data_IF_090927287836
#
_entry.id   IF_090927287836
#
_cell.length_a   1.000
_cell.length_b   1.000
_cell.length_c   1.000
_cell.angle_alpha   90.00
_cell.angle_beta   90.00
_cell.angle_gamma   90.00
#
_symmetry.space_group_name_H-M   'P 1'
#
loop_
_entity.id
_entity.type
_entity.pdbx_description
1 polymer ?
#
# COMPACT_ATOMS: atom_id res chain seq x y z
N UNK A 1 13.52 -31.40 -5.32
CA UNK A 1 14.56 -30.31 -4.55
C UNK A 1 13.87 -29.36 -4.90
N UNK A 2 13.04 -28.52 -3.43
CA UNK A 2 11.87 -27.94 -3.76
C UNK A 2 13.22 -25.97 -3.38
N UNK A 3 13.47 -25.62 -4.11
CA UNK A 3 14.39 -24.46 -4.53
C UNK A 3 13.94 -23.22 -4.29
N UNK A 4 12.82 -23.06 -3.22
CA UNK A 4 12.43 -21.67 -2.63
C UNK A 4 12.29 -22.09 -1.84
N UNK A 5 12.56 -22.70 -0.45
CA UNK A 5 13.11 -22.72 1.06
C UNK A 5 13.29 -21.40 1.55
N UNK A 6 14.43 -21.33 0.74
CA UNK A 6 15.90 -19.93 0.92
C UNK A 6 15.64 -18.81 -0.08
N UNK A 7 15.90 -17.75 0.70
CA UNK A 7 15.99 -16.18 0.12
C UNK A 7 17.46 -16.96 -0.87
N UNK A 8 17.71 -16.22 -2.22
CA UNK A 8 18.94 -16.21 -3.18
C UNK A 8 19.83 -15.32 -3.09
N UNK A 9 19.36 -14.56 -1.75
CA UNK A 9 20.32 -13.69 -1.06
C UNK A 9 19.93 -13.34 0.11
N UNK A 10 20.93 -12.88 1.24
CA UNK A 10 20.41 -12.51 2.64
C UNK A 10 19.21 -11.64 2.59
N UNK A 11 18.56 -11.44 3.11
CA UNK A 11 17.70 -10.15 3.44
C UNK A 11 18.43 -9.40 4.32
N UNK A 12 18.42 -8.04 4.40
CA UNK A 12 18.59 -7.11 4.83
C UNK A 12 17.47 -6.27 5.07
N UNK A 13 17.41 -5.47 6.19
CA UNK A 13 16.76 -5.01 6.91
C UNK A 13 16.82 -3.52 6.57
N UNK A 14 15.98 -2.57 5.75
CA UNK A 14 16.20 -1.34 5.45
C UNK A 14 16.20 -0.42 6.76
N UNK A 15 15.68 -0.72 7.74
CA UNK A 15 15.65 -0.35 8.90
C UNK A 15 16.69 -0.55 9.67
N UNK A 16 17.03 -1.39 10.00
CA UNK A 16 18.54 -1.85 10.50
C UNK A 16 19.97 -0.99 9.62
N UNK A 17 19.66 -1.12 8.45
CA UNK A 17 20.99 -0.36 7.95
C UNK A 17 20.28 1.20 8.50
N UNK A 18 19.60 2.17 8.15
CA UNK A 18 19.34 3.39 8.68
C UNK A 18 19.73 3.47 10.13
N UNK A 19 19.72 2.46 11.10
CA UNK A 19 19.95 3.12 12.36
C UNK A 19 21.17 2.51 12.86
N UNK A 20 22.09 1.77 11.96
CA UNK A 20 22.99 2.16 11.64
C UNK A 20 24.19 2.78 11.83
N UNK A 21 23.45 4.14 11.43
CA UNK A 21 24.40 4.75 11.25
C UNK A 21 24.79 5.50 9.78
N UNK A 22 25.04 4.18 9.03
CA UNK A 22 25.70 4.39 7.50
C UNK A 22 26.01 5.63 6.79
N UNK A 23 26.52 6.48 6.35
CA UNK A 23 26.71 7.54 5.53
C UNK A 23 26.42 7.24 4.03
N UNK A 24 27.22 5.76 3.67
CA UNK A 24 26.40 5.82 2.72
C UNK A 24 25.67 4.70 2.02
N UNK A 25 24.75 4.46 0.98
CA UNK A 25 23.89 3.76 1.05
C UNK A 25 24.70 2.31 0.27
N UNK A 26 24.28 1.17 0.49
CA UNK A 26 24.67 -0.36 -0.31
C UNK A 26 24.65 -0.10 -1.70
N UNK A 27 25.11 -0.57 -2.21
CA UNK A 27 25.30 -0.59 -3.79
C UNK A 27 23.50 -1.74 -4.34
N UNK A 28 22.76 -1.72 -3.85
CA UNK A 28 22.26 -2.97 -4.26
C UNK A 28 20.83 -1.89 -4.35
N UNK A 29 20.84 -0.89 -3.39
CA UNK A 29 19.77 0.58 -3.23
C UNK A 29 19.91 1.89 -4.28
N UNK A 30 21.43 1.27 -4.94
CA UNK A 30 21.38 2.82 -6.02
C UNK A 30 21.10 2.47 -7.12
N UNK A 31 19.88 3.09 -7.55
CA UNK A 31 18.93 2.98 -8.74
C UNK A 31 19.98 3.67 -9.91
N UNK A 32 19.65 3.09 -10.78
CA UNK A 32 20.52 2.83 -12.21
C UNK A 32 19.81 4.82 -12.50
N UNK A 33 21.23 5.72 -13.16
CA UNK A 33 21.13 7.31 -13.47
C UNK A 33 19.25 7.42 -13.95
N UNK A 34 19.01 6.77 -14.67
CA UNK A 34 17.49 6.77 -15.53
C UNK A 34 16.48 6.84 -14.51
N UNK A 35 16.71 6.23 -13.68
CA UNK A 35 15.55 5.93 -12.24
C UNK A 35 15.66 6.63 -11.27
N UNK A 36 16.96 6.94 -11.12
CA UNK A 36 17.31 8.45 -9.52
C UNK A 36 16.39 9.49 -9.61
N UNK A 37 15.47 9.60 -8.76
CA UNK A 37 15.07 10.90 -8.34
C UNK A 37 15.36 12.36 -8.91
N UNK A 38 14.86 12.51 -10.08
CA UNK A 38 15.04 14.13 -10.59
C UNK A 38 14.91 14.85 -9.93
N UNK A 39 16.12 16.32 -9.68
CA UNK A 39 16.27 17.70 -9.19
C UNK A 39 15.46 18.54 -9.36
N UNK A 40 14.61 18.21 -10.16
CA UNK A 40 13.83 18.80 -10.88
C UNK A 40 12.96 19.80 -10.42
N UNK A 41 13.47 20.94 -9.31
CA UNK A 41 12.72 21.99 -8.60
C UNK A 41 11.30 22.60 -9.04
N UNK A 42 10.78 22.16 -10.48
CA UNK A 42 9.79 22.59 -10.79
C UNK A 42 8.81 21.76 -10.72
N UNK A 43 8.40 21.72 -9.43
CA UNK A 43 7.02 20.47 -9.02
C UNK A 43 6.00 21.74 -9.13
N UNK A 44 5.55 21.68 -11.08
CA UNK A 44 3.97 22.08 -10.93
C UNK A 44 3.32 21.43 -9.94
N UNK A 45 2.73 22.52 -9.60
CA UNK A 45 1.34 22.22 -8.47
C UNK A 45 0.07 21.75 -9.17
N UNK A 46 0.65 19.86 -9.16
CA UNK A 46 -0.32 19.24 -10.39
C UNK A 46 -1.53 19.18 -8.84
N UNK A 47 -2.62 19.45 -8.81
CA UNK A 47 -3.72 19.62 -8.51
C UNK A 47 -4.31 18.56 -8.45
N UNK A 48 -3.74 17.10 -8.09
CA UNK A 48 -4.46 15.73 -8.11
C UNK A 48 -6.09 15.84 -7.10
N UNK A 49 -7.23 15.25 -8.30
CA UNK A 49 -8.48 15.30 -8.20
C UNK A 49 -8.88 15.29 -7.05
N UNK A 50 -9.79 15.69 -6.03
CA UNK A 50 -10.54 15.34 -4.84
C UNK A 50 -11.78 15.19 -4.75
N UNK A 51 -12.05 13.94 -4.34
CA UNK A 51 -13.48 13.65 -4.37
C UNK A 51 -15.04 13.29 -3.38
N UNK A 52 -16.01 14.10 -3.32
CA UNK A 52 -16.69 14.08 -2.32
C UNK A 52 -17.38 12.69 -3.15
N UNK A 53 -17.30 11.50 -1.78
CA UNK A 53 -18.15 10.06 -1.85
C UNK A 53 -19.29 10.17 -1.05
N UNK A 54 -19.60 11.42 0.11
CA UNK A 54 -20.79 11.46 0.62
C UNK A 54 -21.95 11.96 -0.43
N UNK A 55 -21.74 12.56 -1.76
CA UNK A 55 -22.85 12.45 -2.54
C UNK A 55 -23.56 10.74 -3.19
N UNK A 56 -22.55 10.08 -2.73
CA UNK A 56 -23.13 8.74 -3.22
C UNK A 56 -24.38 7.93 -2.38
N UNK A 57 -25.01 8.93 -1.28
CA UNK A 57 -25.56 8.64 0.17
C UNK A 57 -26.80 8.68 -0.81
N UNK A 58 -27.80 7.41 -0.67
CA UNK A 58 -29.24 7.15 -0.95
C UNK A 58 -29.95 8.32 -1.07
N UNK A 59 -30.65 8.67 -2.16
CA UNK A 59 -31.60 10.20 -2.71
C UNK A 59 -30.96 10.79 -2.48
N UNK A 60 -29.41 11.24 -2.41
CA UNK A 60 -28.98 12.75 -2.86
C UNK A 60 -29.00 13.01 -4.40
N UNK A 61 -29.31 14.04 -4.38
CA UNK A 61 -29.02 14.78 -5.75
C UNK A 61 -27.75 14.99 -6.30
N UNK A 62 -26.73 14.71 -5.60
CA UNK A 62 -25.52 14.94 -6.12
C UNK A 62 -24.87 13.36 -6.92
N UNK A 63 -25.40 12.60 -6.69
CA UNK A 63 -24.88 11.33 -6.90
C UNK A 63 -24.16 11.13 -8.22
N UNK A 64 -25.51 11.52 -9.00
CA UNK A 64 -24.67 11.21 -10.66
C UNK A 64 -23.43 12.17 -10.78
N UNK A 65 -23.29 13.36 -10.22
CA UNK A 65 -22.35 14.61 -10.33
C UNK A 65 -21.12 13.84 -9.74
N UNK A 66 -21.09 12.99 -8.44
CA UNK A 66 -19.77 12.01 -7.96
C UNK A 66 -19.70 11.39 -8.71
N UNK A 67 -20.62 10.49 -9.40
CA UNK A 67 -20.28 9.46 -10.26
C UNK A 67 -19.31 9.63 -11.40
N UNK A 68 -19.76 11.11 -12.56
CA UNK A 68 -18.67 11.78 -13.35
C UNK A 68 -17.75 12.10 -12.72
N UNK A 69 -17.85 12.57 -11.95
CA UNK A 69 -16.21 13.27 -11.47
C UNK A 69 -14.96 12.26 -10.92
N UNK A 70 -15.52 11.15 -10.63
CA UNK A 70 -14.69 9.71 -10.61
C UNK A 70 -14.57 9.22 -12.05
N UNK A 71 -15.20 9.34 -12.84
CA UNK A 71 -15.36 8.74 -14.17
C UNK A 71 -14.28 9.78 -14.84
N UNK A 72 -13.71 10.99 -14.68
CA UNK A 72 -13.42 12.02 -14.80
C UNK A 72 -11.82 11.99 -14.41
N UNK A 73 -11.17 11.94 -13.26
CA UNK A 73 -10.39 11.83 -12.60
C UNK A 73 -10.21 10.44 -13.13
N UNK A 74 -10.39 9.04 -13.16
CA UNK A 74 -9.77 7.92 -13.74
C UNK A 74 -9.42 8.31 -15.41
N UNK A 75 -10.16 8.60 -16.47
CA UNK A 75 -9.75 8.91 -17.65
C UNK A 75 -8.60 10.11 -17.78
N UNK A 76 -8.70 11.09 -17.06
CA UNK A 76 -7.32 12.13 -17.17
C UNK A 76 -6.35 12.21 -16.13
N UNK A 77 -6.54 11.25 -14.93
CA UNK A 77 -5.49 11.34 -14.12
C UNK A 77 -4.81 9.64 -14.05
N UNK A 78 -6.24 9.18 -14.01
CA UNK A 78 -5.78 7.27 -13.51
C UNK A 78 -5.80 7.23 -11.90
N UNK A 79 -5.84 8.06 -10.91
CA UNK A 79 -5.82 8.77 -9.64
C UNK A 79 -6.41 9.48 -9.04
N UNK A 80 -7.07 9.96 -7.86
CA UNK A 80 -7.82 10.80 -7.16
C UNK A 80 -7.44 10.61 -5.72
N UNK A 81 -7.92 11.58 -4.79
CA UNK A 81 -8.14 11.77 -3.34
C UNK A 81 -9.74 11.24 -3.27
N UNK A 82 -10.07 10.59 -2.04
CA UNK A 82 -11.42 10.92 -1.46
C UNK A 82 -11.91 11.13 0.16
N UNK A 83 -12.50 12.25 -0.02
CA UNK A 83 -13.25 12.86 1.34
C UNK A 83 -14.36 12.24 1.50
N UNK A 84 -14.68 12.30 3.01
CA UNK A 84 -16.29 11.44 2.94
C UNK A 84 -16.56 10.36 2.73
N UNK A 85 -15.50 9.54 2.90
CA UNK A 85 -15.49 8.33 2.36
C UNK A 85 -15.97 7.11 3.30
N UNK A 86 -16.82 7.74 4.76
CA UNK A 86 -17.23 6.69 5.37
C UNK A 86 -16.57 5.55 6.45
N UNK A 87 -15.04 5.94 6.48
CA UNK A 87 -14.15 5.38 7.01
C UNK A 87 -13.85 5.96 8.36
N UNK A 88 -14.04 5.74 9.62
CA UNK A 88 -14.10 6.50 11.12
C UNK A 88 -12.74 7.08 11.20
N UNK A 89 -12.35 8.57 11.15
CA UNK A 89 -10.92 9.13 11.20
C UNK A 89 -10.13 8.72 12.48
N UNK A 90 -11.43 8.27 13.19
CA UNK A 90 -10.44 7.35 15.10
C UNK A 90 -9.87 6.10 14.31
N UNK A 91 -10.28 5.16 13.61
CA UNK A 91 -9.36 3.87 13.08
C UNK A 91 -8.89 4.24 12.32
N UNK A 92 -8.62 5.72 11.49
CA UNK A 92 -7.56 5.23 10.70
C UNK A 92 -6.28 5.98 11.15
N UNK A 93 -6.41 6.75 12.58
CA UNK A 93 -5.81 7.09 13.22
C UNK A 93 -5.06 5.86 14.59
N UNK A 94 -6.21 5.33 14.84
CA UNK A 94 -5.60 3.90 15.26
C UNK A 94 -4.71 2.88 14.86
N UNK A 95 -5.03 3.19 13.54
CA UNK A 95 -4.02 1.94 12.34
C UNK A 95 -3.20 2.14 12.20
N UNK A 96 -2.64 3.40 12.13
CA UNK A 96 -1.39 4.41 12.15
C UNK A 96 -0.92 4.42 12.97
N UNK A 97 -1.31 4.90 14.58
CA UNK A 97 -0.47 4.36 16.08
C UNK A 97 -0.01 2.87 15.76
N UNK A 98 -1.29 1.61 15.96
CA UNK A 98 -0.24 0.43 15.84
C UNK A 98 0.84 0.13 14.86
N UNK A 99 0.41 0.41 13.61
CA UNK A 99 1.73 0.07 12.82
C UNK A 99 3.05 1.16 13.05
N UNK A 100 2.73 1.97 13.68
CA UNK A 100 3.89 2.52 14.36
C UNK A 100 4.53 2.35 15.53
N UNK A 101 3.59 1.49 16.32
CA UNK A 101 4.20 0.24 18.03
C UNK A 101 4.90 -0.56 17.09
N UNK A 102 4.27 -1.56 15.59
CA UNK A 102 4.95 -2.66 15.81
C UNK A 102 6.41 -2.25 14.81
N UNK A 103 6.56 -1.18 13.73
CA UNK A 103 8.06 -0.54 13.61
C UNK A 103 8.68 -0.47 14.65
N UNK A 104 8.32 -0.15 15.92
CA UNK A 104 9.26 0.37 16.25
C UNK A 104 9.87 -0.98 17.55
N UNK A 105 9.06 -2.16 17.19
CA UNK A 105 9.49 -2.91 18.14
C UNK A 105 11.02 -3.67 17.52
N UNK A 106 11.48 -4.49 18.53
CA UNK A 106 12.96 -4.94 18.29
C UNK A 106 12.73 -5.77 17.27
N UNK A 107 13.90 -5.83 16.56
CA UNK A 107 13.98 -6.24 15.04
C UNK A 107 13.64 -8.44 15.19
N UNK A 108 13.99 -8.46 16.47
CA UNK A 108 13.55 -10.18 16.65
C UNK A 108 12.16 -10.33 16.89
N UNK A 109 11.23 -9.41 17.72
CA UNK A 109 9.43 -9.42 17.24
C UNK A 109 9.40 -9.33 15.71
N UNK A 110 9.88 -8.08 15.29
CA UNK A 110 9.48 -8.08 13.73
C UNK A 110 9.80 -9.19 12.76
N UNK A 111 11.10 -9.92 13.05
CA UNK A 111 11.33 -11.50 12.18
C UNK A 111 10.66 -12.57 12.46
N UNK A 112 9.98 -12.43 13.69
CA UNK A 112 8.86 -13.83 13.79
C UNK A 112 7.71 -13.31 12.83
N UNK A 113 7.55 -12.42 11.83
CA UNK A 113 6.68 -12.22 11.14
C UNK A 113 7.05 -12.14 9.77
N UNK A 114 8.19 -12.69 9.76
CA UNK A 114 9.00 -12.86 8.81
C UNK A 114 8.67 -13.45 7.40
N UNK A 115 7.96 -13.07 6.00
CA UNK A 115 8.09 -13.25 4.82
C UNK A 115 9.11 -14.23 4.15
N UNK A 116 9.03 -15.26 2.83
CA UNK A 116 9.40 -16.44 2.54
C UNK A 116 9.96 -15.92 1.59
N UNK A 117 10.63 -16.95 0.45
CA UNK A 117 10.55 -16.15 -1.04
C UNK A 117 9.09 -17.14 -1.64
N UNK A 118 8.29 -18.23 -1.12
CA UNK A 118 7.27 -18.59 -1.20
C UNK A 118 6.13 -17.97 -1.18
N UNK A 119 6.12 -16.79 0.12
CA UNK A 119 4.96 -15.97 0.11
C UNK A 119 5.17 -14.89 0.42
N UNK A 120 4.98 -13.36 -0.32
CA UNK A 120 4.93 -12.10 0.61
C UNK A 120 4.32 -11.74 1.91
N UNK A 121 3.39 -12.45 2.34
CA UNK A 121 3.09 -12.55 3.86
C UNK A 121 3.81 -12.43 4.99
N UNK A 122 3.97 -11.46 5.58
CA UNK A 122 4.56 -11.32 6.71
C UNK A 122 5.69 -9.64 6.69
N UNK A 123 6.63 -9.29 7.38
CA UNK A 123 7.24 -8.64 7.06
C UNK A 123 8.76 -8.79 5.90
N UNK A 124 9.12 -8.12 5.51
CA UNK A 124 9.39 -8.34 4.39
C UNK A 124 10.73 -6.40 4.18
N UNK A 125 11.57 -7.06 3.33
CA UNK A 125 12.85 -5.61 3.15
C UNK A 125 12.89 -6.11 1.60
N UNK A 126 12.63 -6.77 0.86
CA UNK A 126 12.40 -7.03 -0.84
C UNK A 126 11.47 -7.37 -1.14
N UNK A 127 11.47 -7.19 -2.53
CA UNK A 127 10.50 -7.69 -3.43
C UNK A 127 10.78 -8.57 -4.79
N UNK A 128 10.66 -9.38 -4.49
CA UNK A 128 11.54 -10.62 -5.56
C UNK A 128 12.50 -11.26 -5.20
N UNK A 129 12.52 -12.26 -6.16
CA UNK A 129 13.55 -13.25 -6.09
C UNK A 129 15.19 -13.70 -6.70
N UNK A 130 15.03 -12.42 -7.47
CA UNK A 130 15.95 -12.33 -8.53
C UNK A 130 17.06 -12.34 -8.18
N UNK A 131 18.44 -12.82 -7.99
CA UNK A 131 19.77 -12.30 -7.41
C UNK A 131 20.19 -11.29 -8.10
N UNK A 132 20.90 -10.18 -7.29
CA UNK A 132 21.52 -8.83 -7.91
C UNK A 132 20.32 -8.14 -8.69
N UNK A 133 19.62 -8.40 -7.86
CA UNK A 133 17.79 -7.08 -8.13
C UNK A 133 18.42 -5.53 -7.41
N UNK A 134 17.76 -4.39 -8.61
CA UNK A 134 18.02 -3.20 -7.48
C UNK A 134 17.42 -3.21 -6.64
N UNK A 135 17.19 -2.77 -5.36
CA UNK A 135 16.44 -2.65 -4.36
C UNK A 135 15.85 -1.55 -4.24
N UNK A 136 14.70 -1.09 -3.52
CA UNK A 136 14.02 -0.30 -3.01
C UNK A 136 14.33 0.15 -1.17
N UNK A 137 14.20 1.29 -1.05
CA UNK A 137 15.05 1.95 0.10
C UNK A 137 14.05 1.84 1.07
N UNK A 138 13.01 0.66 1.46
CA UNK A 138 11.78 0.67 2.40
C UNK A 138 11.76 -0.68 3.38
N UNK A 139 11.52 -1.01 4.15
CA UNK A 139 10.88 -2.13 4.98
C UNK A 139 9.46 -2.16 4.22
N UNK A 140 8.47 -3.13 4.14
CA UNK A 140 7.12 -3.61 4.25
C UNK A 140 6.35 -4.78 5.12
N UNK A 141 5.52 -4.06 5.40
CA UNK A 141 4.65 -5.80 6.11
C UNK A 141 2.84 -6.04 4.92
N UNK A 142 2.84 -7.03 4.62
CA UNK A 142 2.08 -7.59 3.68
C UNK A 142 0.82 -8.44 4.19
N UNK A 143 -0.04 -8.61 4.04
CA UNK A 143 -1.11 -9.26 4.59
C UNK A 143 -2.24 -9.44 3.80
N UNK A 144 -2.59 -10.37 3.89
CA UNK A 144 -3.97 -11.04 2.94
C UNK A 144 -5.07 -10.73 3.80
N UNK A 145 -5.93 -9.74 3.42
CA UNK A 145 -7.41 -9.45 3.98
C UNK A 145 -8.45 -10.44 3.05
N UNK A 146 -8.32 -11.26 2.07
CA UNK A 146 -9.33 -12.11 1.42
C UNK A 146 -9.24 -12.69 0.29
N UNK A 147 -9.28 -14.15 0.28
CA UNK A 147 -10.22 -14.69 0.89
C UNK A 147 -10.21 -14.80 1.85
N UNK A 148 -10.94 -15.29 3.06
CA UNK A 148 -10.88 -15.67 4.61
C UNK A 148 -9.51 -16.99 4.81
N UNK A 149 -9.74 -17.93 3.49
CA UNK A 149 -9.26 -19.55 3.78
C UNK A 149 -7.37 -19.40 2.99
N UNK A 150 -7.26 -17.79 2.54
CA UNK A 150 -5.62 -17.77 2.16
C UNK A 150 -5.61 -16.79 3.31
N UNK A 151 -5.64 -16.47 5.01
CA UNK A 151 -5.17 -15.63 5.34
C UNK A 151 -4.77 -16.65 6.35
N UNK A 152 -2.98 -16.04 6.88
CA UNK A 152 -2.13 -17.28 7.54
C UNK A 152 -2.66 -16.26 9.02
N UNK A 153 -3.14 -16.75 10.08
CA UNK A 153 -3.08 -16.02 10.78
C UNK A 153 -2.24 -15.93 11.84
N UNK A 154 -0.91 -16.55 11.61
CA UNK A 154 0.12 -16.93 12.35
C UNK A 154 0.67 -15.46 12.03
N UNK A 155 0.72 -14.68 10.75
CA UNK A 155 1.31 -13.64 10.05
C UNK A 155 0.94 -12.73 10.78
N UNK A 156 -0.50 -12.54 11.57
CA UNK A 156 -1.15 -11.56 11.83
C UNK A 156 -0.11 -10.79 13.14
N UNK A 157 0.14 -9.54 13.05
CA UNK A 157 0.82 -9.20 14.12
C UNK A 157 0.40 -9.09 15.38
N UNK A 158 0.35 -9.61 16.64
CA UNK A 158 -0.48 -9.35 18.08
C UNK A 158 0.54 -8.49 18.82
N UNK A 159 1.10 -7.69 18.13
CA UNK A 159 1.88 -6.64 19.29
C UNK A 159 1.75 -5.05 18.20
N UNK A 160 1.47 -4.08 18.77
CA UNK A 160 0.80 -4.03 20.30
C UNK A 160 -0.25 -4.58 20.39
N UNK A 161 -0.31 -5.06 21.76
CA UNK A 161 -2.08 -5.58 22.00
C UNK A 161 -3.20 -5.35 21.38
N UNK A 162 -3.68 -4.27 20.60
CA UNK A 162 -4.32 -4.06 19.96
C UNK A 162 -4.60 -3.85 18.25
N UNK A 163 -2.99 -4.54 17.76
CA UNK A 163 -2.90 -4.38 16.83
C UNK A 163 -3.33 -5.26 15.25
N UNK A 164 -3.78 -6.98 15.59
CA UNK A 164 -4.55 -7.65 15.21
C UNK A 164 -6.00 -6.86 14.84
N UNK A 165 -6.93 -6.72 16.09
CA UNK A 165 -7.89 -5.93 15.71
C UNK A 165 -8.49 -4.93 15.06
N UNK A 166 -7.44 -3.95 15.27
CA UNK A 166 -7.58 -2.83 14.92
C UNK A 166 -7.23 -2.59 13.15
N UNK A 167 -6.50 -3.83 12.91
CA UNK A 167 -5.77 -3.82 10.80
C UNK A 167 -7.32 -4.99 10.76
N UNK A 168 -7.57 -5.65 11.08
CA UNK A 168 -9.05 -6.29 11.05
C UNK A 168 -9.59 -5.42 10.54
N UNK A 169 -10.20 -4.36 11.93
CA UNK A 169 -11.40 -3.70 10.83
C UNK A 169 -10.99 -2.60 10.38
N UNK A 170 -9.80 -2.09 10.19
CA UNK A 170 -9.66 -0.86 9.02
C UNK A 170 -9.87 -1.68 7.68
N UNK A 171 -9.23 -3.35 7.45
CA UNK A 171 -8.97 -3.69 6.00
C UNK A 171 -10.61 -4.14 5.90
N UNK A 172 -11.43 -4.36 7.02
CA UNK A 172 -13.54 -4.40 6.23
C UNK A 172 -13.92 -3.42 5.98
N UNK A 173 -13.29 -2.50 6.82
CA UNK A 173 -13.76 -1.01 6.07
C UNK A 173 -12.93 -0.64 4.71
N UNK A 174 -11.91 -0.93 4.57
CA UNK A 174 -11.11 -0.80 3.16
C UNK A 174 -11.56 -1.80 1.82
N UNK A 175 -11.99 -2.89 2.20
CA UNK A 175 -12.83 -3.42 1.44
C UNK A 175 -13.89 -3.62 1.41
N UNK A 176 -14.85 -2.35 1.64
CA UNK A 176 -16.40 -2.30 1.60
C UNK A 176 -16.36 -1.10 0.69
N UNK A 177 -15.29 -0.19 1.06
CA UNK A 177 -15.08 1.12 0.46
C UNK A 177 -14.56 0.55 -1.05
N UNK A 178 -13.53 -0.12 -1.10
CA UNK A 178 -12.88 -0.51 -2.55
C UNK A 178 -14.18 -1.24 -3.50
N UNK A 179 -15.43 -1.80 -2.49
CA UNK A 179 -16.37 -3.07 -3.30
C UNK A 179 -17.68 -1.67 -3.80
N UNK A 180 -17.59 -0.61 -2.88
CA UNK A 180 -18.22 1.02 -3.42
C UNK A 180 -17.79 1.40 -4.66
N UNK A 181 -16.71 1.67 -4.43
CA UNK A 181 -15.32 2.58 -5.86
C UNK A 181 -15.84 1.16 -7.14
N UNK A 182 -15.66 -0.23 -7.14
CA UNK A 182 -15.98 -1.01 -7.76
C UNK A 182 -17.85 -0.50 -8.77
N UNK A 183 -18.51 -0.28 -7.62
CA UNK A 183 -20.06 -0.33 -8.45
C UNK A 183 -19.83 1.08 -9.34
N UNK A 184 -19.59 2.32 -8.53
CA UNK A 184 -19.34 3.33 -9.06
C UNK A 184 -18.46 3.62 -10.33
N UNK A 185 -17.52 2.89 -10.42
CA UNK A 185 -16.40 2.52 -11.66
C UNK A 185 -17.29 1.66 -12.65
N UNK A 186 -18.25 1.13 -12.58
CA UNK A 186 -19.28 -0.07 -13.09
C UNK A 186 -20.14 0.57 -13.56
N UNK A 187 -20.71 1.55 -13.23
CA UNK A 187 -21.99 2.68 -13.64
C UNK A 187 -21.31 3.70 -14.53
N UNK A 188 -19.92 4.25 -14.29
CA UNK A 188 -19.36 5.13 -15.26
C UNK A 188 -19.23 4.76 -16.25
N UNK A 189 -19.00 3.17 -16.68
CA UNK A 189 -18.59 2.52 -17.66
C UNK A 189 -20.03 2.13 -18.45
N UNK A 190 -21.27 2.70 -17.96
CA UNK A 190 -22.07 2.11 -18.78
C UNK A 190 -22.76 0.61 -18.32
N UNK A 191 -22.22 0.06 -17.25
CA UNK A 191 -22.12 -1.17 -17.24
C UNK A 191 -23.14 -1.67 -15.94
N UNK A 192 -23.60 -2.94 -15.43
CA UNK A 192 -24.72 -3.70 -14.72
C UNK A 192 -23.73 -3.08 -13.49
N UNK A 193 -24.44 -2.67 -12.39
CA UNK A 193 -23.71 -2.27 -11.22
C UNK A 193 -22.54 -2.90 -10.24
N UNK A 194 -22.56 -4.10 -10.30
CA UNK A 194 -21.80 -5.18 -10.25
C UNK A 194 -20.93 -5.97 -10.89
N UNK A 195 -21.11 -5.75 -12.44
CA UNK A 195 -20.28 -6.19 -13.80
C UNK A 195 -18.68 -5.82 -13.46
N UNK A 196 -18.22 -5.25 -12.71
CA UNK A 196 -16.52 -5.17 -12.69
C UNK A 196 -16.32 -5.97 -11.28
N UNK A 197 -16.89 -5.85 -10.06
CA UNK A 197 -16.81 -6.92 -8.86
C UNK A 197 -17.24 -8.40 -9.67
N UNK A 198 -18.05 -8.91 -10.18
CA UNK A 198 -17.99 -10.07 -10.50
C UNK A 198 -16.48 -10.42 -11.54
N UNK A 199 -16.28 -9.18 -12.44
CA UNK A 199 -15.15 -9.60 -13.33
C UNK A 199 -13.77 -9.71 -12.43
N UNK A 200 -13.77 -9.11 -11.02
CA UNK A 200 -12.76 -9.15 -10.15
C UNK A 200 -12.43 -10.30 -9.59
N UNK A 201 -13.49 -11.66 -9.58
CA UNK A 201 -13.56 -12.50 -8.52
C UNK A 201 -14.83 -12.41 -7.44
N UNK A 202 -15.61 -11.63 -8.18
CA UNK A 202 -17.03 -11.64 -7.31
C UNK A 202 -17.12 -11.96 -5.44
N UNK A 203 -17.52 -12.92 -5.29
CA UNK A 203 -17.39 -13.39 -3.77
C UNK A 203 -16.29 -14.24 -3.51
N UNK A 204 -15.10 -14.74 -4.56
CA UNK A 204 -13.26 -14.86 -3.68
C UNK A 204 -12.54 -13.74 -4.68
N UNK A 205 -13.24 -12.44 -4.28
CA UNK A 205 -12.17 -11.84 -4.71
C UNK A 205 -10.91 -11.54 -3.86
N UNK A 206 -9.99 -11.18 -4.30
CA UNK A 206 -8.86 -11.24 -3.91
C UNK A 206 -8.61 -9.47 -3.10
N UNK A 207 -7.99 -9.44 -1.92
CA UNK A 207 -8.03 -8.16 -0.85
C UNK A 207 -6.53 -8.30 -0.20
N UNK A 208 -5.66 -7.36 -0.12
CA UNK A 208 -4.50 -7.03 0.71
C UNK A 208 -4.12 -6.03 1.29
N UNK A 209 -3.54 -5.82 2.27
CA UNK A 209 -3.11 -4.35 2.69
C UNK A 209 -1.58 -5.02 2.79
N UNK A 210 -0.81 -3.93 2.32
CA UNK A 210 0.87 -3.20 1.83
C UNK A 210 1.19 -1.95 2.85
N UNK A 211 1.83 -2.49 4.15
CA UNK A 211 2.37 -1.43 5.33
C UNK A 211 3.68 -0.92 4.25
N UNK A 212 3.50 0.08 4.16
CA UNK A 212 4.99 0.69 3.98
C UNK A 212 6.57 1.63 5.14
N UNK A 213 7.27 1.12 5.19
CA UNK A 213 7.89 1.63 6.17
C UNK A 213 9.30 2.25 5.67
N UNK A 214 9.20 3.51 5.15
CA UNK A 214 10.45 4.39 4.78
C UNK A 214 11.60 4.90 6.11
N UNK A 215 12.60 4.32 5.92
CA UNK A 215 13.32 4.97 6.77
C UNK A 215 13.97 5.97 6.87
N UNK A 216 14.91 7.05 7.44
CA UNK A 216 15.73 7.34 6.77
C UNK A 216 16.99 7.15 5.60
N UNK A 217 17.26 8.00 4.75
CA UNK A 217 18.21 7.39 3.66
C UNK A 217 19.18 8.50 3.92
N UNK A 218 20.76 8.16 4.11
CA UNK A 218 21.56 9.22 3.92
C UNK A 218 22.13 9.69 2.62
N UNK A 219 21.21 9.09 1.70
CA UNK A 219 21.67 9.52 -0.13
C UNK A 219 20.28 9.33 -0.75
N UNK A 220 19.64 9.87 -0.40
CA UNK A 220 18.36 9.83 -0.70
C UNK A 220 18.05 10.01 -2.55
N UNK A 221 18.74 11.26 -3.09
CA UNK A 221 18.90 10.93 -4.38
C UNK A 221 19.24 9.82 -5.46
N UNK A 222 20.05 8.97 -4.69
CA UNK A 222 20.69 8.04 -5.37
C UNK A 222 19.34 6.69 -4.96
N UNK A 223 18.23 6.73 -4.65
CA UNK A 223 17.60 5.37 -4.32
C UNK A 223 16.38 5.64 -4.61
N UNK A 224 14.65 4.89 -4.82
CA UNK A 224 13.54 4.69 -4.39
C UNK A 224 12.89 4.60 -3.61
N UNK A 225 11.82 4.72 -2.84
CA UNK A 225 11.34 4.06 -1.78
C UNK A 225 10.08 3.05 -2.81
N UNK A 226 9.95 3.30 -3.96
CA UNK A 226 8.37 2.15 -4.12
C UNK A 226 8.93 2.07 -5.45
N UNK A 227 8.54 0.61 -6.44
CA UNK A 227 8.44 0.19 -7.72
C UNK A 227 7.82 1.28 -8.36
N UNK A 228 7.85 1.86 -9.61
CA UNK A 228 7.12 3.06 -10.11
C UNK A 228 5.78 2.57 -10.22
N UNK A 229 5.14 3.57 -9.46
CA UNK A 229 3.67 4.28 -10.26
C UNK A 229 3.87 5.69 -9.54
N UNK A 230 3.52 6.90 -10.45
CA UNK A 230 4.12 8.01 -10.07
C UNK A 230 3.21 8.40 -8.59
N UNK A 231 3.75 7.87 -7.44
CA UNK A 231 3.79 8.92 -6.25
C UNK A 231 4.86 9.92 -5.97
N UNK A 232 4.11 10.78 -5.29
CA UNK A 232 4.58 11.73 -5.10
C UNK A 232 6.33 11.53 -4.27
N UNK A 233 7.33 12.41 -4.87
CA UNK A 233 8.15 12.08 -3.34
C UNK A 233 7.47 12.55 -2.21
N UNK A 234 7.66 10.96 -1.48
CA UNK A 234 7.49 10.87 -0.43
C UNK A 234 8.07 12.13 0.60
N UNK A 235 8.00 12.91 1.73
CA UNK A 235 8.48 14.00 2.28
C UNK A 235 9.00 12.96 3.88
N UNK A 236 9.75 13.26 4.14
CA UNK A 236 10.96 12.44 5.28
C UNK A 236 10.17 12.12 5.98
N UNK A 237 8.78 11.96 6.33
CA UNK A 237 7.90 11.87 7.19
C UNK A 237 6.23 11.00 6.35
N UNK A 238 6.42 11.26 5.23
CA UNK A 238 5.27 10.13 4.81
C UNK A 238 5.10 8.93 4.52
N UNK A 239 4.00 8.56 5.70
CA UNK A 239 3.78 6.91 5.91
C UNK A 239 2.60 6.64 4.71
N UNK A 240 2.91 5.78 3.65
CA UNK A 240 1.84 5.18 2.93
C UNK A 240 1.07 3.50 3.31
N UNK A 241 0.02 3.66 4.20
CA UNK A 241 -1.05 2.63 3.94
C UNK A 241 -1.29 2.52 2.98
N UNK A 242 -1.02 1.65 1.55
CA UNK A 242 -2.08 1.04 0.62
C UNK A 242 -2.56 -0.44 0.74
N UNK A 243 -3.98 -0.07 0.89
CA UNK A 243 -4.47 -1.08 0.31
C UNK A 243 -5.00 -1.58 -1.16
N UNK A 244 -4.29 -2.83 -1.12
CA UNK A 244 -4.46 -2.57 -3.02
C UNK A 244 -4.51 -4.23 -3.47
N UNK A 245 -5.43 -4.00 -4.35
CA UNK A 245 -6.12 -5.31 -4.75
C UNK A 245 -5.17 -6.00 -6.06
N UNK A 246 -5.08 -7.23 -5.60
CA UNK A 246 -3.78 -7.98 -6.23
C UNK A 246 -4.27 -8.27 -7.99
N UNK A 247 -4.28 -6.86 -8.79
CA UNK A 247 -3.83 -7.12 -10.17
C UNK A 247 -4.07 -5.83 -10.48
N UNK A 248 -2.85 -4.99 -10.88
CA UNK A 248 -2.92 -3.89 -11.81
C UNK A 248 -4.18 -3.00 -11.70
N UNK A 249 -4.51 -1.90 -10.55
CA UNK A 249 -4.75 -0.79 -10.38
C UNK A 249 -5.31 -0.33 -9.03
N UNK A 250 -5.52 0.53 -8.70
CA UNK A 250 -5.84 1.68 -7.24
C UNK A 250 -5.26 1.29 -6.29
N UNK A 251 -4.56 2.06 -5.41
CA UNK A 251 -3.49 2.00 -4.71
C UNK A 251 -4.64 3.43 -4.07
N UNK A 252 -5.50 3.24 -2.76
CA UNK A 252 -6.13 4.04 -2.75
C UNK A 252 -5.15 4.66 -1.37
N UNK A 253 -4.57 5.96 -1.62
CA UNK A 253 -3.69 6.51 -0.43
C UNK A 253 -4.56 7.46 0.33
N UNK A 254 -5.33 7.25 1.74
CA UNK A 254 -6.13 7.96 2.62
C UNK A 254 -5.47 9.09 2.93
N UNK A 255 -5.18 10.04 2.79
CA UNK A 255 -4.80 11.26 3.25
C UNK A 255 -5.50 11.38 4.41
#
# INVERSE_FOLDING_TARGET
MDCLQEWPEPVVHVQALSDSGLTTIPDPYIKPPSERPSSDKGVATLHIPVIDLGGLAEGSAECRATICAVADACRSWGFFQVVNHGVSPDLVRKVREVWRGFFRLPMAEKQAYANNPRTYEGYGSRVGVEKGAVLDWGDYFYLHLLPEPIKNQDKWPALPSSCRQTVQEYGDEMVKLCGTLMKVLSISLGLAVDQLQAAFGGDDVGACLRVNYYPRCPQPELTSASPRTPTRAASPSSWLTTASRASKFAEATIG
#
